data_IF_879270075032
#
_entry.id   IF_879270075032
#
_cell.length_a   1.000
_cell.length_b   1.000
_cell.length_c   1.000
_cell.angle_alpha   90.00
_cell.angle_beta   90.00
_cell.angle_gamma   90.00
#
_symmetry.space_group_name_H-M   'P 1'
#
loop_
_entity.id
_entity.type
_entity.pdbx_description
1 polymer ?
#
# COMPACT_ATOMS: atom_id res chain seq x y z
N UNK A 1 53.06 23.88 -7.04
CA UNK A 1 52.67 22.93 -6.74
C UNK A 1 51.09 23.31 -6.08
N UNK A 2 50.04 23.21 -7.39
CA UNK A 2 48.48 23.33 -6.96
C UNK A 2 48.02 23.06 -7.75
N UNK A 3 48.63 21.81 -8.59
CA UNK A 3 47.43 21.21 -9.88
C UNK A 3 46.89 20.43 -9.18
N UNK A 4 46.47 19.68 -8.13
CA UNK A 4 45.93 18.24 -7.52
C UNK A 4 44.64 18.43 -7.13
N UNK A 5 44.06 19.77 -6.52
CA UNK A 5 42.88 19.90 -5.98
C UNK A 5 41.48 19.89 -6.61
N UNK A 6 42.03 20.64 -7.64
CA UNK A 6 40.50 21.00 -8.57
C UNK A 6 40.03 19.54 -9.72
N UNK A 7 40.76 18.69 -9.73
CA UNK A 7 40.41 17.60 -10.30
C UNK A 7 39.26 16.93 -8.90
N UNK A 8 39.84 16.67 -7.67
CA UNK A 8 39.35 16.16 -6.87
C UNK A 8 37.87 16.33 -6.37
N UNK A 9 37.94 17.74 -6.53
CA UNK A 9 36.11 18.72 -6.13
C UNK A 9 35.47 18.13 -7.23
N UNK A 10 35.64 17.79 -8.57
CA UNK A 10 34.91 17.73 -10.01
C UNK A 10 33.75 16.35 -9.82
N UNK A 11 34.84 15.26 -8.98
CA UNK A 11 34.05 14.08 -8.85
C UNK A 11 33.06 14.07 -7.62
N UNK A 12 33.21 14.82 -6.78
CA UNK A 12 32.66 14.37 -5.31
C UNK A 12 31.17 15.20 -5.47
N UNK A 13 30.54 16.03 -6.31
CA UNK A 13 29.32 16.65 -6.84
C UNK A 13 28.34 15.61 -7.05
N UNK A 14 28.65 14.29 -8.05
CA UNK A 14 27.74 13.37 -8.81
C UNK A 14 27.24 12.36 -7.38
N UNK A 15 28.67 12.43 -6.61
CA UNK A 15 28.22 11.15 -5.74
C UNK A 15 27.09 11.57 -4.43
N UNK A 16 27.01 12.47 -4.27
CA UNK A 16 26.18 13.24 -3.52
C UNK A 16 24.84 13.07 -3.88
N UNK A 17 24.12 12.89 -4.95
CA UNK A 17 22.99 12.61 -5.77
C UNK A 17 22.62 11.74 -5.82
N UNK A 18 23.29 10.42 -5.79
CA UNK A 18 23.58 9.12 -5.84
C UNK A 18 22.65 8.59 -4.17
N UNK A 19 22.53 9.06 -3.23
CA UNK A 19 22.09 9.34 -2.36
C UNK A 19 20.82 9.44 -1.97
N UNK A 20 20.13 9.91 -2.83
CA UNK A 20 18.52 10.26 -2.62
C UNK A 20 17.59 9.30 -3.52
N UNK A 21 18.93 8.34 -4.32
CA UNK A 21 18.43 7.56 -5.69
C UNK A 21 17.92 6.22 -4.72
N UNK A 22 18.06 6.30 -3.52
CA UNK A 22 17.42 5.07 -2.78
C UNK A 22 16.40 4.81 -2.29
N UNK A 23 15.84 3.87 -3.53
CA UNK A 23 14.28 4.09 -3.92
C UNK A 23 13.82 3.32 -2.21
N UNK A 24 13.15 4.44 -1.49
CA UNK A 24 12.59 2.97 -0.51
C UNK A 24 11.53 2.09 -0.75
N UNK A 25 12.14 0.81 -0.10
CA UNK A 25 11.55 -0.26 -0.26
C UNK A 25 9.88 -0.27 0.24
N UNK A 26 8.93 -0.19 0.20
CA UNK A 26 7.95 0.07 0.65
C UNK A 26 7.70 -1.16 1.59
N UNK A 27 7.32 -0.66 2.75
CA UNK A 27 7.01 -1.87 4.22
C UNK A 27 5.23 -2.27 3.47
N UNK A 28 4.54 -1.73 2.80
CA UNK A 28 3.32 -2.37 2.82
C UNK A 28 3.06 -3.20 1.03
N UNK A 29 2.27 -3.40 1.13
CA UNK A 29 1.55 -4.18 -0.35
C UNK A 29 0.58 -3.52 -0.59
N UNK A 30 0.43 -2.27 -1.53
CA UNK A 30 -0.50 -1.45 -2.27
C UNK A 30 -1.33 -2.25 -3.30
N UNK A 31 -1.04 -2.63 -3.79
CA UNK A 31 -1.31 -3.15 -5.19
C UNK A 31 -2.02 -2.44 -6.24
N UNK A 32 -3.20 -1.92 -6.42
CA UNK A 32 -3.91 -1.43 -7.41
C UNK A 32 -4.98 -0.37 -6.13
N UNK A 33 -4.74 -0.73 -5.12
CA UNK A 33 -5.88 -0.20 -3.76
C UNK A 33 -6.23 1.52 -4.34
N UNK A 34 -5.49 2.25 -4.84
CA UNK A 34 -5.99 3.54 -5.06
C UNK A 34 -6.71 3.65 -6.12
N UNK A 35 -6.97 2.94 -6.94
CA UNK A 35 -7.84 2.51 -8.52
C UNK A 35 -9.08 1.73 -7.98
N UNK A 36 -8.98 1.10 -7.28
CA UNK A 36 -10.22 0.64 -6.02
C UNK A 36 -11.09 1.68 -5.33
N UNK A 37 -10.39 2.56 -4.64
CA UNK A 37 -11.17 3.29 -3.83
C UNK A 37 -11.45 4.14 -4.87
N UNK A 38 -11.20 4.76 -5.83
CA UNK A 38 -11.48 5.58 -6.46
C UNK A 38 -12.93 5.13 -7.25
N UNK A 39 -12.70 4.23 -7.77
CA UNK A 39 -14.12 3.28 -8.39
C UNK A 39 -14.98 3.18 -7.31
N UNK A 40 -14.98 3.72 -6.15
CA UNK A 40 -16.11 3.46 -4.87
C UNK A 40 -16.36 4.78 -4.92
N UNK A 41 -15.86 5.72 -4.98
CA UNK A 41 -15.90 7.41 -4.82
C UNK A 41 -17.09 7.25 -6.36
N UNK A 42 -16.68 6.93 -7.84
CA UNK A 42 -17.78 7.54 -8.46
C UNK A 42 -18.68 6.38 -8.38
N UNK A 43 -19.41 6.14 -7.50
CA UNK A 43 -20.49 5.06 -7.09
C UNK A 43 -21.12 4.49 -7.84
N UNK A 44 -19.86 3.41 -8.24
CA UNK A 44 -20.40 2.20 -9.11
C UNK A 44 -20.74 0.96 -8.26
N UNK A 45 -21.57 0.72 -8.46
CA UNK A 45 -22.54 -0.58 -7.68
C UNK A 45 -22.05 -2.13 -7.84
N UNK A 46 -20.54 -2.04 -8.57
CA UNK A 46 -19.61 -2.85 -8.64
C UNK A 46 -18.82 -3.80 -7.62
N UNK A 47 -19.75 -3.96 -6.36
CA UNK A 47 -19.45 -5.01 -5.27
C UNK A 47 -18.73 -5.82 -5.20
N UNK A 48 -18.77 -6.71 -6.47
CA UNK A 48 -18.04 -7.93 -6.88
C UNK A 48 -16.88 -7.45 -7.55
N UNK A 49 -16.54 -6.65 -8.14
CA UNK A 49 -14.80 -6.18 -8.60
C UNK A 49 -14.38 -5.75 -8.01
N UNK A 50 -14.77 -5.01 -6.67
CA UNK A 50 -14.57 -4.18 -5.87
C UNK A 50 -13.88 -5.14 -4.47
N UNK A 51 -14.89 -6.37 -4.36
CA UNK A 51 -13.98 -7.45 -3.60
C UNK A 51 -13.51 -8.12 -4.29
N UNK A 52 -13.23 -8.41 -5.99
CA UNK A 52 -11.85 -9.32 -6.06
C UNK A 52 -11.23 -8.88 -6.23
N UNK A 53 -10.89 -7.15 -6.33
CA UNK A 53 -9.48 -6.55 -6.35
C UNK A 53 -8.91 -6.17 -5.03
N UNK A 54 -9.65 -6.50 -3.82
CA UNK A 54 -8.86 -6.15 -2.37
C UNK A 54 -8.81 -7.63 -2.01
N UNK A 55 -9.12 -8.22 -2.47
CA UNK A 55 -8.71 -9.94 -2.22
C UNK A 55 -7.49 -10.48 -3.05
N UNK A 56 -7.24 -9.82 -4.03
CA UNK A 56 -5.93 -9.46 -4.93
C UNK A 56 -4.83 -9.33 -3.86
N UNK A 57 -5.32 -7.93 -3.63
CA UNK A 57 -4.28 -7.29 -3.05
C UNK A 57 -3.95 -7.65 -1.96
N UNK A 58 -4.87 -8.57 -0.85
CA UNK A 58 -4.49 -8.80 0.28
C UNK A 58 -3.59 -11.02 -0.30
N UNK A 59 -3.80 -11.42 -1.31
CA UNK A 59 -3.19 -12.53 -1.78
C UNK A 59 -1.75 -11.87 -2.41
N UNK A 60 -2.04 -10.90 -2.86
CA UNK A 60 -0.39 -10.52 -3.74
C UNK A 60 0.35 -10.33 -2.24
N UNK A 61 -0.18 -9.65 -1.58
CA UNK A 61 1.33 -9.20 -0.13
C UNK A 61 1.53 -10.53 0.39
N UNK A 62 1.06 -11.57 0.60
CA UNK A 62 1.00 -12.69 1.30
C UNK A 62 2.11 -13.62 0.66
N UNK A 63 2.18 -13.55 -0.67
CA UNK A 63 2.77 -14.05 -1.55
C UNK A 63 4.49 -13.39 -1.91
N UNK A 64 3.99 -11.80 -1.98
CA UNK A 64 5.32 -11.34 -1.74
C UNK A 64 6.25 -11.06 -0.61
N UNK A 65 6.09 -11.48 0.37
CA UNK A 65 6.00 -11.66 1.82
C UNK A 65 6.01 -10.30 2.54
N UNK A 66 5.24 -9.25 2.00
CA UNK A 66 4.42 -8.20 2.38
C UNK A 66 3.51 -8.07 3.18
N UNK A 67 3.87 -7.13 3.94
CA UNK A 67 2.57 -6.16 5.06
C UNK A 67 0.65 -5.84 3.95
N UNK A 68 0.21 -6.31 4.68
CA UNK A 68 -1.19 -5.35 3.44
C UNK A 68 -1.36 -4.23 3.96
N UNK A 69 -1.30 -3.66 2.89
CA UNK A 69 -1.64 -1.64 3.31
C UNK A 69 -2.81 -1.57 4.59
N UNK A 70 -2.50 -0.60 5.56
CA UNK A 70 -3.64 -0.13 5.82
C UNK A 70 -5.13 0.39 5.16
N UNK A 71 -6.36 -0.37 5.89
CA UNK A 71 -7.68 0.48 5.58
C UNK A 71 -8.03 -0.84 4.41
N UNK A 72 -6.93 -1.92 3.80
CA UNK A 72 -7.52 -2.87 2.89
C UNK A 72 -8.80 -3.38 3.35
N UNK A 73 -8.46 -4.25 4.40
CA UNK A 73 -9.11 -5.08 5.36
C UNK A 73 -10.24 -4.62 5.62
N UNK A 74 -10.17 -2.95 6.43
CA UNK A 74 -11.29 -2.36 6.40
C UNK A 74 -12.15 -2.53 5.32
N UNK A 75 -11.38 -1.88 3.97
CA UNK A 75 -12.38 -1.38 3.18
C UNK A 75 -12.85 -2.70 2.10
N UNK A 76 -12.66 -3.71 2.54
CA UNK A 76 -13.43 -5.25 2.54
C UNK A 76 -14.04 -5.41 2.95
N UNK A 77 -14.05 -5.65 4.67
CA UNK A 77 -15.29 -5.22 5.39
C UNK A 77 -16.36 -4.26 4.95
N UNK A 78 -16.34 -3.20 4.31
CA UNK A 78 -17.56 -2.55 4.11
C UNK A 78 -17.95 -3.24 2.56
N UNK A 79 -17.40 -3.54 1.54
CA UNK A 79 -17.82 -4.08 0.47
C UNK A 79 -18.48 -5.12 0.95
N UNK A 80 -17.95 -5.89 1.95
CA UNK A 80 -18.89 -7.45 2.55
C UNK A 80 -20.43 -6.98 3.26
N UNK A 81 -20.05 -5.95 3.91
CA UNK A 81 -21.37 -5.53 4.15
C UNK A 81 -22.25 -4.84 3.47
N UNK A 82 -22.04 -4.01 2.16
CA UNK A 82 -22.87 -3.68 1.08
C UNK A 82 -23.62 -4.98 0.49
N UNK A 83 -22.55 -6.26 0.86
CA UNK A 83 -22.99 -7.22 0.28
C UNK A 83 -24.24 -7.85 0.48
N UNK A 84 -24.25 -7.44 2.24
CA UNK A 84 -25.03 -8.51 3.06
C UNK A 84 -24.86 -9.72 3.97
N UNK A 85 -23.57 -9.65 3.40
CA UNK A 85 -22.28 -11.00 4.18
C UNK A 85 -21.59 -10.64 5.94
N UNK A 86 -22.42 -9.49 6.71
CA UNK A 86 -22.14 -9.46 8.21
C UNK A 86 -21.02 -9.77 9.02
N UNK A 87 -21.15 -11.37 8.68
CA UNK A 87 -20.04 -11.96 9.37
C UNK A 87 -18.52 -11.77 8.70
N UNK A 88 -18.36 -12.25 7.34
CA UNK A 88 -17.19 -11.59 7.04
C UNK A 88 -16.79 -10.96 6.60
N UNK A 89 -17.49 -9.38 6.87
CA UNK A 89 -17.19 -8.08 7.36
C UNK A 89 -16.55 -8.16 8.72
N UNK A 90 -17.30 -8.25 9.69
CA UNK A 90 -16.94 -8.59 10.85
C UNK A 90 -15.46 -9.11 11.23
N UNK A 91 -14.98 -9.87 10.44
CA UNK A 91 -14.13 -10.65 10.07
C UNK A 91 -12.89 -9.92 9.78
N UNK A 92 -13.21 -9.61 8.63
CA UNK A 92 -11.85 -8.13 7.82
C UNK A 92 -12.20 -6.94 8.94
N UNK A 93 -12.93 -6.59 9.25
CA UNK A 93 -12.68 -5.36 10.34
C UNK A 93 -11.93 -5.83 11.67
N UNK A 94 -11.76 -6.98 12.28
CA UNK A 94 -11.10 -7.83 12.75
C UNK A 94 -9.64 -7.93 12.81
N UNK A 95 -9.86 -7.91 11.46
CA UNK A 95 -8.08 -8.53 10.91
C UNK A 95 -7.68 -7.31 10.80
N UNK A 96 -8.20 -5.92 10.26
CA UNK A 96 -7.53 -4.76 10.25
C UNK A 96 -7.65 -4.03 11.44
N UNK A 97 -8.17 -4.24 12.30
CA UNK A 97 -7.65 -3.83 14.28
C UNK A 97 -6.38 -4.84 14.36
N UNK A 98 -6.03 -5.99 13.76
CA UNK A 98 -5.13 -7.03 14.54
C UNK A 98 -3.96 -6.37 13.89
N UNK A 99 -4.31 -6.09 12.64
CA UNK A 99 -3.00 -5.44 12.02
C UNK A 99 -2.43 -3.79 12.51
N UNK A 100 -3.19 -3.84 12.68
CA UNK A 100 -3.46 -2.11 12.77
C UNK A 100 -4.63 -1.41 13.67
N UNK A 101 -3.85 -1.30 15.09
CA UNK A 101 -4.61 -1.05 16.42
C UNK A 101 -5.56 -0.13 16.62
N UNK A 102 -4.39 1.04 15.47
CA UNK A 102 -5.01 2.52 15.44
C UNK A 102 -6.42 2.79 14.73
N UNK A 103 -6.83 1.51 13.98
CA UNK A 103 -7.62 1.18 13.24
C UNK A 103 -9.28 1.40 14.09
N UNK A 104 -9.21 1.60 15.49
CA UNK A 104 -10.01 0.77 16.40
C UNK A 104 -10.44 2.60 17.68
N UNK A 105 -9.59 3.14 17.26
CA UNK A 105 -10.45 4.54 17.73
C UNK A 105 -11.13 5.81 17.08
#
# INVERSE_FOLDING_TARGET
MHQGIGRLTLVALPLWLAACASWPQTLYHWGNYPDTIHAWYDGTDDWAGQEQALRKIISDAATRQKKVGPGVHGQLGLVLSRQGRDDEAKAEFAEEQALYPESAT
#
